data_IF_056199041219
#
_entry.id   IF_056199041219
#
_cell.length_a   1.000
_cell.length_b   1.000
_cell.length_c   1.000
_cell.angle_alpha   90.00
_cell.angle_beta   90.00
_cell.angle_gamma   90.00
#
_symmetry.space_group_name_H-M   'P 1'
#
loop_
_entity.id
_entity.type
_entity.pdbx_description
1 polymer ?
#
# COMPACT_ATOMS: atom_id res chain seq x y z
N UNK A 1 3.24 -0.26 -14.29
CA UNK A 1 3.73 -0.26 -15.55
C UNK A 1 3.28 1.22 -16.30
N UNK A 2 1.86 0.74 -15.97
CA UNK A 2 0.65 1.65 -16.78
C UNK A 2 0.99 3.20 -17.00
N UNK A 3 1.83 3.89 -16.09
CA UNK A 3 2.69 5.27 -15.97
C UNK A 3 3.80 5.53 -16.45
N UNK A 4 4.43 4.48 -16.98
CA UNK A 4 5.46 4.88 -17.79
C UNK A 4 5.94 5.79 -18.87
N UNK A 5 6.54 6.22 -19.21
CA UNK A 5 6.73 7.32 -20.06
C UNK A 5 7.35 6.46 -21.40
N UNK A 6 6.62 6.88 -22.38
CA UNK A 6 6.86 6.45 -23.76
C UNK A 6 7.82 6.27 -24.44
N UNK A 7 9.01 6.76 -24.16
CA UNK A 7 10.55 6.29 -24.12
C UNK A 7 10.62 5.24 -23.45
N UNK A 8 10.77 5.06 -22.08
CA UNK A 8 11.07 4.05 -21.34
C UNK A 8 10.19 2.43 -21.81
N UNK A 9 9.05 2.74 -22.24
CA UNK A 9 8.07 1.91 -22.81
C UNK A 9 8.77 1.51 -23.99
N UNK A 10 9.60 1.84 -25.12
CA UNK A 10 10.60 1.77 -26.33
C UNK A 10 11.64 0.85 -25.88
N UNK A 11 12.24 1.26 -24.81
CA UNK A 11 13.02 0.44 -24.06
C UNK A 11 13.08 -0.85 -23.35
N UNK A 12 11.75 -0.51 -22.46
CA UNK A 12 11.30 -1.86 -21.99
C UNK A 12 10.95 -3.36 -23.37
N UNK A 13 10.32 -2.60 -24.16
CA UNK A 13 9.89 -3.78 -25.27
C UNK A 13 11.37 -4.13 -26.01
N UNK A 14 12.10 -3.24 -26.17
CA UNK A 14 13.24 -3.79 -26.91
C UNK A 14 13.70 -5.03 -25.67
N UNK A 15 13.85 -4.82 -24.65
CA UNK A 15 14.34 -5.83 -23.58
C UNK A 15 13.35 -7.49 -23.62
N UNK A 16 12.36 -7.24 -23.78
CA UNK A 16 10.76 -8.29 -24.40
C UNK A 16 11.09 -8.97 -25.08
N UNK A 17 12.34 -8.49 -25.75
CA UNK A 17 11.94 -9.06 -27.71
C UNK A 17 13.30 -9.63 -27.75
N UNK A 18 14.18 -8.62 -27.51
CA UNK A 18 15.79 -9.21 -27.77
C UNK A 18 16.23 -9.80 -26.43
N UNK A 19 15.82 -9.64 -25.11
CA UNK A 19 17.07 -10.11 -24.16
C UNK A 19 18.26 -8.94 -23.61
N UNK A 20 17.73 -7.90 -24.02
CA UNK A 20 19.17 -6.97 -24.41
C UNK A 20 18.69 -5.51 -23.75
N UNK A 21 19.64 -5.28 -22.93
CA UNK A 21 19.89 -3.90 -22.26
C UNK A 21 20.85 -3.44 -22.40
N UNK A 22 21.03 -1.52 -21.94
CA UNK A 22 21.99 -1.04 -21.74
C UNK A 22 22.08 0.17 -20.70
N UNK A 23 23.23 -0.68 -19.63
CA UNK A 23 23.54 0.18 -18.07
C UNK A 23 23.42 1.84 -18.42
N UNK A 24 22.68 2.49 -17.27
CA UNK A 24 23.15 3.61 -17.10
C UNK A 24 24.77 4.02 -17.12
N UNK A 25 25.52 5.38 -18.12
CA UNK A 25 26.63 5.39 -18.26
C UNK A 25 27.30 4.95 -19.05
N UNK A 26 26.88 3.58 -19.64
CA UNK A 26 27.60 2.23 -20.63
C UNK A 26 26.96 2.44 -22.23
N UNK A 27 27.81 2.12 -22.74
CA UNK A 27 27.26 1.93 -24.45
C UNK A 27 27.35 0.19 -25.26
N UNK A 28 27.37 -0.04 -23.70
CA UNK A 28 27.46 -1.66 -24.38
C UNK A 28 26.50 -2.43 -23.82
N UNK A 29 25.85 -2.59 -24.92
CA UNK A 29 24.72 -4.14 -25.03
C UNK A 29 24.86 -5.31 -24.08
N UNK A 30 24.27 -5.29 -23.19
CA UNK A 30 24.55 -6.66 -22.13
C UNK A 30 22.84 -7.57 -22.14
N UNK A 31 23.43 -9.07 -22.14
CA UNK A 31 22.00 -9.69 -22.55
C UNK A 31 21.19 -10.41 -20.87
N UNK A 32 19.97 -10.33 -20.83
CA UNK A 32 19.54 -10.68 -19.75
C UNK A 32 18.44 -11.97 -20.29
N UNK A 33 18.62 -12.66 -19.03
CA UNK A 33 17.51 -13.57 -19.10
C UNK A 33 16.43 -14.07 -17.37
N UNK A 34 15.27 -12.70 -18.04
CA UNK A 34 14.61 -12.65 -17.13
C UNK A 34 13.26 -13.16 -16.96
N UNK A 35 12.80 -13.69 -15.86
CA UNK A 35 11.64 -13.37 -16.17
C UNK A 35 10.43 -12.25 -15.66
N UNK A 36 9.41 -11.68 -16.63
CA UNK A 36 8.98 -10.25 -15.90
C UNK A 36 7.80 -10.50 -15.62
N UNK A 37 7.38 -9.66 -14.56
CA UNK A 37 5.91 -9.81 -13.66
C UNK A 37 5.32 -8.09 -13.64
N UNK A 38 4.64 -7.87 -14.66
CA UNK A 38 4.01 -6.06 -14.37
C UNK A 38 2.93 -6.05 -13.94
N UNK A 39 2.61 -5.31 -13.40
CA UNK A 39 1.49 -4.61 -12.14
C UNK A 39 1.37 -3.51 -12.39
N UNK A 40 0.22 -3.08 -12.87
CA UNK A 40 -0.65 -1.58 -12.93
C UNK A 40 -2.11 -1.47 -12.43
N UNK A 41 -2.91 -0.64 -11.88
CA UNK A 41 -3.99 -0.07 -11.62
C UNK A 41 -4.93 0.99 -12.64
N UNK A 42 -3.92 0.79 -13.65
CA UNK A 42 -4.49 1.98 -14.62
C UNK A 42 -5.10 1.32 -15.39
N UNK A 43 -6.52 1.48 -16.14
CA UNK A 43 -7.28 0.83 -17.07
C UNK A 43 -6.31 1.24 -18.08
N UNK A 44 -5.92 -0.43 -18.69
CA UNK A 44 -4.88 0.05 -19.97
C UNK A 44 -5.40 -0.07 -21.17
N UNK A 45 -7.03 -0.52 -21.20
CA UNK A 45 -7.88 0.20 -22.39
C UNK A 45 -7.99 1.46 -22.53
N UNK A 46 -7.96 2.45 -21.89
CA UNK A 46 -7.98 3.75 -21.93
C UNK A 46 -6.63 4.02 -22.18
N UNK A 47 -5.45 3.81 -21.61
CA UNK A 47 -4.67 4.28 -21.82
C UNK A 47 -4.09 4.24 -23.15
N UNK A 48 -4.34 2.73 -23.84
CA UNK A 48 -3.75 2.89 -25.11
C UNK A 48 -4.69 3.17 -26.31
N UNK A 49 -5.75 3.91 -25.92
CA UNK A 49 -6.85 4.97 -27.14
C UNK A 49 -6.44 6.34 -26.39
N UNK A 50 -5.82 6.83 -25.56
CA UNK A 50 -5.37 7.81 -24.89
C UNK A 50 -3.67 8.12 -25.88
N UNK A 51 -3.28 7.03 -26.42
CA UNK A 51 -2.06 7.02 -26.49
C UNK A 51 -0.81 7.09 -25.71
N UNK A 52 -1.02 6.74 -24.51
CA UNK A 52 -0.26 6.86 -23.18
C UNK A 52 0.39 5.70 -22.75
N UNK A 53 0.52 4.65 -23.81
CA UNK A 53 0.88 3.52 -23.72
C UNK A 53 0.60 2.74 -24.75
N UNK A 54 1.98 1.78 -25.03
CA UNK A 54 2.19 1.40 -26.45
C UNK A 54 1.56 0.34 -26.71
N UNK A 55 0.97 -0.06 -27.83
CA UNK A 55 -0.24 -1.50 -28.01
C UNK A 55 0.86 -2.44 -28.67
N UNK A 56 2.10 -2.40 -28.96
CA UNK A 56 2.86 -3.55 -29.24
C UNK A 56 3.58 -3.72 -27.62
N UNK A 57 3.86 -3.13 -27.34
CA UNK A 57 3.90 -3.18 -25.39
C UNK A 57 3.46 -4.06 -24.62
N UNK A 58 1.95 -3.61 -24.70
CA UNK A 58 0.83 -4.00 -24.35
C UNK A 58 0.37 -5.44 -24.78
N UNK A 59 0.32 -6.09 -25.62
CA UNK A 59 0.22 -7.17 -25.92
C UNK A 59 1.55 -8.07 -25.85
N UNK A 60 2.65 -7.83 -25.57
CA UNK A 60 3.74 -8.53 -25.09
C UNK A 60 4.20 -8.75 -23.83
N UNK A 61 3.36 -7.83 -23.15
CA UNK A 61 2.99 -8.08 -21.42
C UNK A 61 2.47 -8.77 -21.06
N UNK A 62 0.75 -8.48 -21.67
CA UNK A 62 -0.27 -8.90 -21.43
C UNK A 62 -0.74 -10.43 -21.73
N UNK A 63 0.50 -11.86 -22.01
CA UNK A 63 0.54 -12.87 -22.11
C UNK A 63 -0.70 -13.52 -21.72
N UNK A 64 0.10 -13.49 -20.32
CA UNK A 64 -0.93 -14.05 -18.94
C UNK A 64 -2.01 -12.67 -18.08
N UNK A 65 -2.94 -12.83 -17.72
CA UNK A 65 -3.37 -11.10 -17.37
C UNK A 65 -4.16 -11.94 -15.88
N UNK A 66 -3.73 -11.25 -14.80
CA UNK A 66 -4.46 -11.74 -13.94
C UNK A 66 -5.19 -10.35 -13.14
N UNK A 67 -6.47 -10.26 -13.19
CA UNK A 67 -7.60 -9.49 -12.50
C UNK A 67 -7.39 -10.02 -10.83
N UNK A 68 -6.94 -8.58 -10.62
CA UNK A 68 -7.32 -9.21 -8.16
C UNK A 68 -8.60 -8.29 -8.24
N UNK A 69 -9.66 -9.01 -7.92
CA UNK A 69 -10.78 -7.84 -7.23
C UNK A 69 -9.79 -7.24 -5.60
N UNK A 70 -11.10 -5.79 -5.52
CA UNK A 70 -10.62 -5.29 -4.41
C UNK A 70 -11.06 -5.88 -3.11
N UNK A 71 -10.12 -5.58 -1.73
CA UNK A 71 -11.02 -5.67 -1.09
C UNK A 71 -12.57 -6.20 -0.53
N UNK A 72 -12.76 -5.15 -0.86
CA UNK A 72 -14.37 -5.39 -0.73
C UNK A 72 -15.40 -6.26 -1.33
N UNK A 73 -14.50 -6.83 -2.14
CA UNK A 73 -14.90 -7.90 -3.16
C UNK A 73 -14.91 -8.97 -2.67
N UNK A 74 -13.73 -9.42 -2.17
CA UNK A 74 -13.54 -10.58 -1.13
C UNK A 74 -13.48 -10.35 0.65
N UNK A 75 -15.04 -10.06 0.77
CA UNK A 75 -14.98 -9.91 2.10
C UNK A 75 -14.58 -10.97 3.26
N UNK A 76 -14.36 -12.48 2.71
CA UNK A 76 -13.78 -13.26 3.64
C UNK A 76 -12.09 -12.84 3.97
N UNK A 77 -11.73 -12.44 2.91
CA UNK A 77 -10.05 -12.46 3.21
C UNK A 77 -9.88 -11.50 4.16
N UNK A 78 -10.46 -10.38 4.64
CA UNK A 78 -10.19 -9.09 5.33
C UNK A 78 -9.95 -9.31 6.57
N UNK A 79 -10.44 -10.60 7.37
CA UNK A 79 -10.29 -10.96 8.85
C UNK A 79 -9.00 -11.71 8.58
N UNK A 80 -8.72 -12.48 7.49
CA UNK A 80 -7.38 -13.21 7.68
C UNK A 80 -6.15 -12.35 7.59
N UNK A 81 -6.53 -11.23 6.62
CA UNK A 81 -5.33 -10.63 6.09
C UNK A 81 -5.09 -9.40 7.29
N UNK A 82 -6.32 -9.17 8.14
CA UNK A 82 -6.02 -8.34 9.56
C UNK A 82 -4.86 -9.01 10.39
N UNK A 83 -5.61 -10.52 10.52
CA UNK A 83 -4.47 -11.27 11.72
C UNK A 83 -3.65 -11.26 11.38
N UNK A 84 -3.14 -11.41 9.97
CA UNK A 84 -1.90 -11.78 9.38
C UNK A 84 -0.65 -10.73 9.90
N UNK A 85 -1.37 -8.99 9.44
CA UNK A 85 -0.77 -8.03 9.29
C UNK A 85 -0.26 -7.32 11.17
N UNK A 86 -1.70 -8.28 11.94
CA UNK A 86 -1.34 -7.79 13.47
C UNK A 86 -0.24 -9.00 13.52
N UNK A 87 -0.15 -10.28 13.15
CA UNK A 87 0.75 -10.77 13.73
C UNK A 87 2.29 -10.86 13.35
N UNK A 88 2.23 -10.34 12.30
CA UNK A 88 3.86 -9.84 11.43
C UNK A 88 4.36 -8.37 11.64
N UNK A 89 3.27 -7.59 12.60
CA UNK A 89 3.63 -6.53 13.32
C UNK A 89 4.14 -6.98 14.99
N UNK A 90 3.49 -7.73 15.65
CA UNK A 90 3.53 -8.14 16.93
C UNK A 90 4.95 -9.04 17.18
N UNK A 91 5.00 -9.80 15.74
CA UNK A 91 6.35 -10.34 15.87
C UNK A 91 7.72 -9.34 15.29
N UNK A 92 7.49 -8.69 14.59
CA UNK A 92 8.54 -7.47 14.39
C UNK A 92 9.01 -6.75 15.38
N UNK A 93 7.77 -6.33 16.47
CA UNK A 93 8.00 -5.39 17.28
C UNK A 93 8.19 -6.19 19.20
N UNK A 94 7.91 -7.26 18.80
CA UNK A 94 8.34 -8.40 20.35
C UNK A 94 6.79 -8.02 21.27
N UNK A 95 5.92 -7.75 20.62
CA UNK A 95 4.44 -7.27 20.98
C UNK A 95 3.07 -8.73 20.93
N UNK A 96 2.45 -8.78 22.29
CA UNK A 96 1.23 -9.83 22.17
C UNK A 96 0.56 -9.10 20.64
N UNK A 97 -0.01 -10.36 20.32
CA UNK A 97 -0.73 -10.10 19.25
C UNK A 97 -2.33 -9.98 19.35
N UNK A 98 -3.09 -9.25 18.39
CA UNK A 98 -4.17 -8.86 18.77
C UNK A 98 -5.44 -9.57 18.50
N UNK A 99 -6.59 -9.78 19.55
CA UNK A 99 -7.38 -11.22 19.45
C UNK A 99 -8.64 -9.66 19.04
N UNK A 100 -9.42 -10.15 17.60
CA UNK A 100 -10.43 -9.45 17.45
C UNK A 100 -12.55 -10.71 18.11
N UNK A 101 -13.16 -9.55 18.79
CA UNK A 101 -14.14 -10.46 18.82
C UNK A 101 -14.84 -10.54 17.54
N UNK A 102 -16.32 -11.42 17.58
CA UNK A 102 -17.24 -11.54 16.74
C UNK A 102 -17.66 -10.31 15.52
N UNK A 103 -18.22 -9.17 16.64
CA UNK A 103 -18.83 -8.14 16.94
C UNK A 103 -17.33 -6.81 15.97
N UNK A 104 -16.13 -7.35 15.82
CA UNK A 104 -15.23 -6.63 15.39
C UNK A 104 -15.11 -7.39 14.01
N UNK A 105 -14.83 -8.42 13.99
CA UNK A 105 -14.65 -9.41 12.97
C UNK A 105 -16.08 -8.87 11.75
N UNK A 106 -17.06 -9.09 12.16
CA UNK A 106 -18.38 -8.54 11.20
C UNK A 106 -18.43 -7.10 10.95
N UNK A 107 -17.63 -6.19 11.56
CA UNK A 107 -17.51 -4.99 11.40
C UNK A 107 -16.73 -4.66 10.23
N UNK A 108 -15.48 -5.48 10.47
CA UNK A 108 -14.34 -5.32 8.91
C UNK A 108 -14.66 -5.92 7.99
N UNK A 109 -15.37 -7.12 7.79
CA UNK A 109 -16.22 -7.12 6.70
C UNK A 109 -16.69 -6.48 6.10
N UNK A 110 -17.73 -5.65 6.32
CA UNK A 110 -19.13 -4.90 6.12
C UNK A 110 -18.67 -3.55 5.85
N UNK A 111 -16.94 -3.25 5.98
CA UNK A 111 -16.06 -1.97 5.76
C UNK A 111 -15.56 -2.36 4.42
N UNK A 112 -16.34 -0.88 4.03
CA UNK A 112 -15.70 -1.11 1.94
C UNK A 112 -14.59 -0.43 1.94
N UNK A 113 -13.61 -0.90 2.54
CA UNK A 113 -12.15 -0.55 2.71
C UNK A 113 -11.63 0.49 0.89
N UNK A 114 -11.80 1.46 1.15
CA UNK A 114 -11.62 1.72 -0.18
C UNK A 114 -10.03 2.50 -0.68
N UNK A 115 -9.18 2.23 0.78
CA UNK A 115 -7.61 2.38 0.39
C UNK A 115 -7.12 1.07 0.55
N UNK A 116 -8.13 -0.21 0.39
CA UNK A 116 -8.18 -1.39 0.12
C UNK A 116 -7.02 -2.01 0.70
N UNK A 117 -6.04 -2.95 0.48
CA UNK A 117 -5.01 -3.71 1.81
C UNK A 117 -4.27 -2.74 2.12
N UNK A 118 -3.93 -1.86 2.12
CA UNK A 118 -2.90 -0.63 2.37
C UNK A 118 -3.84 0.17 3.56
N UNK A 119 -5.13 0.03 3.43
CA UNK A 119 -5.75 0.88 4.47
C UNK A 119 -5.86 -0.29 5.65
N UNK A 120 -6.36 -1.27 5.37
CA UNK A 120 -6.49 -2.62 6.20
C UNK A 120 -5.16 -2.87 7.18
N UNK A 121 -3.97 -2.54 6.45
CA UNK A 121 -2.44 -2.70 7.10
C UNK A 121 -2.42 -1.70 7.96
N UNK A 122 -2.60 -0.69 7.71
CA UNK A 122 -2.29 0.24 8.30
C UNK A 122 -3.60 0.46 9.44
N UNK A 123 -5.26 -0.09 9.25
CA UNK A 123 -5.59 -0.14 10.36
C UNK A 123 -5.23 -1.07 11.79
N UNK A 124 -4.30 -2.06 10.79
CA UNK A 124 -3.98 -3.00 11.67
C UNK A 124 -2.60 -2.85 12.69
N UNK A 125 -1.67 -1.91 12.28
CA UNK A 125 -0.79 -1.43 12.73
C UNK A 125 -1.11 -0.06 13.67
N UNK A 126 -2.01 0.39 13.71
CA UNK A 126 -2.40 1.51 14.73
C UNK A 126 -2.79 0.63 15.75
N UNK A 127 -4.03 0.12 15.32
CA UNK A 127 -4.21 -0.81 16.60
C UNK A 127 -3.61 -1.65 17.15
N UNK A 128 -2.52 -2.18 17.13
CA UNK A 128 -1.32 -2.62 17.36
C UNK A 128 -0.62 -1.76 18.59
N UNK A 129 -0.39 -0.93 17.71
CA UNK A 129 0.43 0.34 18.68
C UNK A 129 -0.38 1.14 20.17
N UNK A 130 -1.04 1.42 19.49
CA UNK A 130 -2.11 2.29 20.15
C UNK A 130 -2.94 1.98 21.52
N UNK A 131 -3.77 0.48 21.16
CA UNK A 131 -4.32 -0.16 21.85
C UNK A 131 -3.58 -0.87 23.01
N UNK A 132 -3.48 -0.72 24.48
CA UNK A 132 -3.23 -1.39 24.90
C UNK A 132 -4.01 -2.54 25.62
N UNK A 133 -5.53 -2.70 25.19
CA UNK A 133 -6.17 -4.08 25.30
C UNK A 133 -5.99 -4.94 23.88
N UNK A 134 -5.58 -6.12 24.31
CA UNK A 134 -5.25 -7.18 23.41
C UNK A 134 -6.50 -7.94 22.35
N UNK A 135 -7.85 -7.80 23.40
CA UNK A 135 -8.54 -8.29 22.88
C UNK A 135 -9.96 -6.74 22.24
N UNK A 136 -9.51 -6.67 21.16
CA UNK A 136 -10.59 -5.63 20.24
C UNK A 136 -11.94 -6.10 19.87
N UNK A 137 -12.92 -4.82 20.35
CA UNK A 137 -13.99 -4.70 19.68
C UNK A 137 -14.35 -3.84 18.46
N UNK A 138 -15.66 -4.53 18.28
CA UNK A 138 -15.93 -3.23 16.91
C UNK A 138 -16.21 -1.92 17.74
N UNK A 139 -16.30 -1.49 19.16
CA UNK A 139 -16.00 0.55 19.70
C UNK A 139 -14.86 0.99 19.12
N UNK A 140 -14.12 0.25 19.50
CA UNK A 140 -11.94 0.63 19.13
C UNK A 140 -12.32 0.73 17.56
N UNK A 141 -12.12 -0.47 16.76
CA UNK A 141 -12.01 -0.18 15.09
C UNK A 141 -12.72 0.85 14.50
N UNK A 142 -13.76 1.20 15.13
CA UNK A 142 -14.35 2.63 14.47
C UNK A 142 -13.96 3.56 14.84
N UNK A 143 -13.05 3.78 15.78
CA UNK A 143 -12.34 5.14 16.36
C UNK A 143 -11.11 5.35 15.17
N UNK A 144 -10.46 4.20 14.71
CA UNK A 144 -9.73 4.17 13.45
C UNK A 144 -10.41 3.97 11.94
N UNK A 145 -11.77 3.65 11.28
CA UNK A 145 -11.78 3.36 10.59
C UNK A 145 -12.35 5.10 10.23
N UNK A 146 -11.82 5.79 9.15
CA UNK A 146 -12.64 6.81 8.61
C UNK A 146 -14.01 6.37 8.50
N UNK A 147 -14.61 7.87 8.91
CA UNK A 147 -15.88 7.79 8.41
C UNK A 147 -16.58 7.71 6.96
N UNK A 148 -16.97 7.04 6.38
CA UNK A 148 -17.38 6.89 4.99
C UNK A 148 -17.86 7.64 4.12
N UNK A 149 -17.80 9.46 4.43
CA UNK A 149 -18.38 10.73 3.97
C UNK A 149 -17.60 11.41 4.83
N UNK A 150 -16.48 11.54 5.29
CA UNK A 150 -15.19 12.64 5.71
C UNK A 150 -14.26 12.83 5.13
N UNK A 151 -13.41 14.02 5.30
CA UNK A 151 -12.43 14.24 4.92
C UNK A 151 -11.45 13.92 5.93
N UNK A 152 -10.08 12.81 5.04
CA UNK A 152 -9.41 12.27 6.32
C UNK A 152 -8.75 13.03 7.11
N UNK A 153 -9.14 12.53 8.49
CA UNK A 153 -8.15 13.10 9.42
C UNK A 153 -7.35 13.52 9.28
N UNK A 154 -6.81 14.80 9.18
CA UNK A 154 -5.72 15.64 9.76
C UNK A 154 -5.27 14.78 10.75
N UNK A 155 -4.20 14.39 10.69
CA UNK A 155 -3.19 14.13 12.33
C UNK A 155 -3.49 14.96 13.49
N UNK A 156 -4.20 14.96 14.05
CA UNK A 156 -4.17 15.40 15.35
C UNK A 156 -2.92 15.25 16.21
N UNK A 157 -2.25 16.45 15.78
CA UNK A 157 -1.11 17.12 16.61
C UNK A 157 -1.08 17.54 17.40
N UNK A 158 -1.32 16.79 18.69
CA UNK A 158 -1.67 17.69 20.03
C UNK A 158 -0.65 18.94 19.46
N UNK A 159 -0.96 19.88 19.94
CA UNK A 159 -0.48 21.10 20.18
C UNK A 159 0.37 21.55 21.81
N UNK A 160 1.28 21.10 21.51
CA UNK A 160 1.94 20.98 22.80
C UNK A 160 2.33 22.35 23.07
N UNK A 161 1.57 22.50 24.00
CA UNK A 161 1.32 24.49 24.57
C UNK A 161 2.91 24.91 24.52
N UNK A 162 2.68 26.02 23.80
CA UNK A 162 4.33 27.25 24.13
C UNK A 162 4.87 27.32 24.76
N UNK A 163 4.51 26.77 25.73
CA UNK A 163 5.20 27.33 27.13
C UNK A 163 6.22 26.62 27.85
N UNK A 164 7.08 25.54 27.03
CA UNK A 164 8.04 24.72 27.57
C UNK A 164 9.44 25.01 26.88
N UNK A 165 9.29 25.77 26.28
CA UNK A 165 10.80 25.45 25.39
C UNK A 165 11.97 27.04 25.44
N UNK A 166 10.97 28.43 26.05
CA UNK A 166 12.20 29.20 26.88
C UNK A 166 13.40 28.51 27.64
N UNK A 167 13.01 27.53 28.76
CA UNK A 167 14.24 27.66 29.73
C UNK A 167 15.38 26.94 29.54
N UNK A 168 15.74 26.21 28.23
CA UNK A 168 16.72 25.46 27.57
C UNK A 168 17.34 25.92 26.80
N UNK A 169 17.08 27.28 26.12
CA UNK A 169 18.31 27.68 25.71
C UNK A 169 19.44 28.74 25.76
N UNK A 170 19.51 28.79 27.75
CA UNK A 170 19.82 29.28 28.38
C UNK A 170 21.49 28.75 28.85
N UNK A 171 21.27 27.19 28.57
CA UNK A 171 22.65 26.31 29.37
C UNK A 171 23.61 25.88 28.65
N UNK A 172 23.55 26.59 27.25
CA UNK A 172 24.40 26.26 26.00
C UNK A 172 25.76 27.03 25.67
N UNK A 173 25.58 28.31 26.37
CA UNK A 173 26.79 29.48 25.76
C UNK A 173 27.01 30.36 27.58
N UNK A 174 27.41 29.19 28.31
CA UNK A 174 28.97 30.21 28.65
C UNK A 174 30.45 28.88 28.91
#
# INVERSE_FOLDING_TARGET
>A
VGELPLPTQVRLLRVLETGEFIKVGSSIAQKTNVRIVAATNVNMMEALQKGKFREDLYYRLSTVEITLPPLRERKEDVVLLFRKFASDFAQKYQMPTLRLDEHAQALLKEYRWNGNIRQLRNVAEQLSVLEKERNINAAMIRMYLPDNGSKTPALMGKKASESDFSSEREILYK
#
